data_IF_540993824947
#
_entry.id   IF_540993824947
#
_cell.length_a   1.000
_cell.length_b   1.000
_cell.length_c   1.000
_cell.angle_alpha   90.00
_cell.angle_beta   90.00
_cell.angle_gamma   90.00
#
_symmetry.space_group_name_H-M   'P 1'
#
loop_
_entity.id
_entity.type
_entity.pdbx_description
1 polymer ?
#
# COMPACT_ATOMS: atom_id res chain seq x y z
N UNK A 1 14.02 23.20 6.37
CA UNK A 1 13.95 22.05 5.15
C UNK A 1 12.68 21.36 5.21
N UNK A 2 11.80 20.99 4.15
CA UNK A 2 10.45 20.56 3.48
C UNK A 2 11.16 18.82 2.93
N UNK A 3 10.38 17.90 3.07
CA UNK A 3 10.66 16.89 2.46
C UNK A 3 9.07 15.96 1.79
N UNK A 4 9.39 15.34 0.69
CA UNK A 4 8.63 14.41 0.11
C UNK A 4 8.60 13.16 0.38
N UNK A 5 7.38 12.21 0.79
CA UNK A 5 7.21 10.99 1.23
C UNK A 5 6.43 10.51 0.21
N UNK A 6 6.41 9.53 -0.80
CA UNK A 6 6.29 8.55 -1.63
C UNK A 6 5.60 7.48 -0.80
N UNK A 7 4.65 7.17 -0.66
CA UNK A 7 3.69 6.16 0.18
C UNK A 7 3.66 5.10 -0.95
N UNK A 8 4.07 3.86 -0.69
CA UNK A 8 3.28 2.96 -1.12
C UNK A 8 3.19 2.65 -2.41
N UNK A 9 3.87 3.33 -3.80
CA UNK A 9 3.84 3.54 -4.71
C UNK A 9 4.64 2.26 -5.43
N UNK A 10 3.66 0.94 -5.70
CA UNK A 10 4.02 -0.33 -5.57
C UNK A 10 2.90 -0.73 -6.42
N UNK A 11 3.53 -1.75 -7.50
CA UNK A 11 2.74 -2.73 -8.41
C UNK A 11 1.43 -3.27 -8.39
N UNK A 12 1.47 -3.84 -6.87
CA UNK A 12 0.63 -4.21 -6.30
C UNK A 12 -0.87 -3.37 -5.83
N UNK A 13 -0.66 -2.09 -5.67
CA UNK A 13 -1.42 -0.96 -5.54
C UNK A 13 -1.49 -0.54 -7.43
N UNK A 14 -1.48 -0.45 -8.02
CA UNK A 14 -1.66 0.47 -9.73
C UNK A 14 -2.64 -0.93 -10.51
N UNK A 15 -3.14 -0.14 -11.12
CA UNK A 15 -4.00 -1.08 -11.97
C UNK A 15 -2.77 -2.41 -12.89
N UNK A 16 -3.66 -3.48 -12.36
CA UNK A 16 -3.47 -4.75 -12.52
C UNK A 16 -2.81 -5.55 -11.97
N UNK A 17 -2.25 -5.10 -10.20
CA UNK A 17 -1.47 -5.49 -9.26
C UNK A 17 -3.22 -6.48 -8.65
N UNK A 18 -2.29 -7.01 -7.36
CA UNK A 18 -3.17 -8.11 -6.76
C UNK A 18 -4.21 -6.48 -5.50
N UNK A 19 -4.05 -5.81 -5.34
CA UNK A 19 -5.13 -4.80 -4.38
C UNK A 19 -4.93 -3.39 -5.70
N UNK A 20 -5.78 -3.58 -6.86
CA UNK A 20 -5.25 -2.57 -7.93
C UNK A 20 -6.65 -0.82 -6.95
N UNK A 21 -6.06 0.19 -7.28
CA UNK A 21 -6.26 1.51 -6.89
C UNK A 21 -6.70 1.94 -8.18
N UNK A 22 -8.35 2.04 -8.39
CA UNK A 22 -8.50 2.57 -10.22
C UNK A 22 -7.51 4.18 -10.22
N UNK A 23 -6.52 3.95 -11.33
CA UNK A 23 -6.27 5.24 -11.79
C UNK A 23 -4.87 5.50 -10.98
N UNK A 24 -4.36 4.35 -10.21
CA UNK A 24 -3.22 4.55 -8.99
C UNK A 24 -2.20 4.75 -9.39
N UNK A 25 -1.75 4.59 -11.59
CA UNK A 25 -0.52 4.51 -12.34
C UNK A 25 -0.56 6.37 -12.24
N UNK A 26 -1.84 7.11 -12.63
CA UNK A 26 -2.00 8.22 -13.01
C UNK A 26 -0.42 9.27 -12.09
N UNK A 27 -0.32 9.03 -10.87
CA UNK A 27 0.34 10.08 -10.06
C UNK A 27 2.16 9.55 -10.25
N UNK A 28 2.15 8.55 -11.08
CA UNK A 28 3.49 8.04 -11.35
C UNK A 28 4.18 9.79 -12.00
N UNK A 29 3.33 10.38 -13.19
CA UNK A 29 4.34 11.30 -13.45
C UNK A 29 4.75 12.50 -12.53
N UNK A 30 3.71 12.47 -12.09
CA UNK A 30 3.88 14.06 -11.06
C UNK A 30 4.72 13.51 -9.68
N UNK A 31 4.42 12.66 -9.09
CA UNK A 31 5.58 12.24 -7.89
C UNK A 31 6.96 12.13 -8.50
N UNK A 32 7.67 11.92 -9.99
CA UNK A 32 8.89 12.06 -10.51
C UNK A 32 8.99 13.82 -10.76
N UNK A 33 8.04 14.23 -11.07
CA UNK A 33 8.22 15.43 -11.19
C UNK A 33 8.64 16.14 -9.64
N UNK A 34 7.75 16.20 -9.00
CA UNK A 34 8.05 16.24 -7.91
C UNK A 34 8.74 16.03 -6.79
N UNK A 35 9.91 15.40 -6.86
CA UNK A 35 10.87 14.76 -6.42
C UNK A 35 12.24 15.24 -6.57
N UNK A 36 12.44 16.65 -7.90
CA UNK A 36 12.75 17.40 -8.28
C UNK A 36 13.02 19.06 -7.31
N UNK A 37 12.12 18.97 -6.78
CA UNK A 37 11.61 20.22 -5.86
C UNK A 37 11.94 19.60 -4.43
N UNK A 38 12.02 18.91 -3.74
CA UNK A 38 12.67 18.38 -2.70
C UNK A 38 14.19 18.09 -2.16
N UNK A 39 15.02 19.18 -1.14
CA UNK A 39 15.77 18.46 -0.73
C UNK A 39 16.27 17.04 -0.21
N UNK A 40 14.99 16.31 0.28
CA UNK A 40 14.87 14.84 0.15
C UNK A 40 13.90 14.39 0.64
N UNK A 41 14.12 13.24 -0.32
CA UNK A 41 12.84 12.26 -0.86
C UNK A 41 13.22 11.31 -0.31
N UNK A 42 11.97 10.44 0.63
CA UNK A 42 11.69 9.42 0.94
C UNK A 42 10.82 8.82 0.36
N UNK A 43 10.75 7.15 -0.14
CA UNK A 43 9.94 6.22 -0.31
C UNK A 43 9.35 5.24 0.68
N UNK A 44 8.28 4.66 1.07
CA UNK A 44 7.85 3.38 1.60
C UNK A 44 7.79 2.56 0.64
N UNK A 45 7.77 1.30 1.80
CA UNK A 45 7.11 -0.13 0.83
C UNK A 45 6.51 -0.58 1.96
N UNK A 46 5.31 -1.29 1.33
CA UNK A 46 4.33 -2.15 2.21
C UNK A 46 4.97 -3.50 1.68
N UNK A 47 5.45 -4.01 3.18
CA UNK A 47 6.27 -5.38 3.28
C UNK A 47 5.88 -6.24 4.02
N UNK A 48 5.20 -7.33 3.39
CA UNK A 48 4.36 -8.04 4.64
C UNK A 48 4.78 -9.87 3.80
N UNK A 49 5.06 -10.17 5.19
CA UNK A 49 5.51 -11.81 4.89
C UNK A 49 4.60 -12.49 4.42
N UNK A 50 4.60 -13.64 3.65
CA UNK A 50 3.73 -14.13 2.87
C UNK A 50 1.77 -14.83 3.68
N UNK A 51 2.67 -15.17 5.24
CA UNK A 51 1.62 -14.96 6.79
C UNK A 51 0.96 -13.57 6.96
N UNK A 52 1.65 -13.02 6.66
CA UNK A 52 1.09 -11.82 7.41
C UNK A 52 -0.67 -11.70 7.71
N UNK A 53 -1.30 -11.39 8.92
CA UNK A 53 -2.50 -11.41 9.62
C UNK A 53 -3.17 -10.12 8.62
N UNK A 54 -2.62 -9.27 8.08
CA UNK A 54 -3.72 -8.55 7.22
C UNK A 54 -4.37 -9.16 6.26
N UNK A 55 -3.91 -10.64 5.59
CA UNK A 55 -4.53 -11.23 4.30
C UNK A 55 -5.41 -12.19 4.48
N UNK A 56 -6.30 -11.48 3.88
CA UNK A 56 -8.08 -12.67 4.23
C UNK A 56 -7.44 -14.65 4.19
N UNK A 57 -6.21 -14.63 3.30
CA UNK A 57 -5.99 -15.72 2.66
C UNK A 57 -5.68 -16.61 3.82
N UNK A 58 -4.83 -16.35 4.83
CA UNK A 58 -4.66 -16.43 5.92
C UNK A 58 -5.67 -16.64 7.10
N UNK A 59 -7.04 -16.42 7.03
CA UNK A 59 -7.69 -16.48 7.72
C UNK A 59 -9.20 -17.58 6.94
N UNK A 60 -9.16 -18.93 7.89
CA UNK A 60 -10.26 -19.86 7.56
C UNK A 60 -11.44 -19.50 7.14
N UNK A 61 -12.38 -19.08 6.00
CA UNK A 61 -13.72 -18.80 5.58
C UNK A 61 -13.73 -17.32 5.57
N UNK A 62 -12.24 -16.74 5.90
CA UNK A 62 -12.75 -15.36 5.14
C UNK A 62 -12.36 -14.82 3.74
N UNK A 63 -12.89 -13.64 3.72
CA UNK A 63 -12.76 -12.91 2.71
C UNK A 63 -12.28 -11.58 2.41
N UNK A 64 -11.59 -10.85 1.25
CA UNK A 64 -10.81 -9.71 1.68
C UNK A 64 -12.07 -8.25 1.25
N UNK A 65 -11.94 -7.71 2.62
CA UNK A 65 -12.70 -6.53 2.84
C UNK A 65 -13.77 -7.12 4.38
N UNK A 66 -13.64 -8.46 4.77
CA UNK A 66 -13.97 -8.83 6.00
C UNK A 66 -12.88 -8.03 7.25
N UNK A 67 -14.41 -7.85 8.42
CA UNK A 67 -13.69 -7.48 9.17
C UNK A 67 -13.55 -8.84 10.53
N UNK A 68 -11.95 -8.15 11.22
CA UNK A 68 -11.92 -9.56 12.22
C UNK A 68 -11.25 -8.71 13.55
N UNK A 69 -10.88 -9.18 14.43
CA UNK A 69 -10.02 -8.92 15.88
C UNK A 69 -8.54 -9.50 15.62
N UNK A 70 -7.84 -8.74 15.45
CA UNK A 70 -6.40 -9.58 14.80
C UNK A 70 -5.51 -8.12 16.42
N UNK A 71 -4.96 -9.45 17.05
CA UNK A 71 -4.28 -8.86 18.36
C UNK A 71 -4.87 -7.99 18.69
N UNK A 72 -6.44 -7.98 19.17
CA UNK A 72 -7.17 -6.94 19.82
C UNK A 72 -7.59 -5.97 19.03
N UNK A 73 -7.43 -5.16 18.18
CA UNK A 73 -7.81 -4.76 17.51
C UNK A 73 -8.75 -4.96 16.29
N UNK A 74 -9.24 -4.02 15.55
CA UNK A 74 -10.64 -4.37 14.74
C UNK A 74 -9.59 -4.39 13.43
N UNK A 75 -9.44 -5.29 12.08
CA UNK A 75 -8.82 -5.51 10.88
C UNK A 75 -9.53 -5.84 9.97
N UNK A 76 -9.42 -5.14 9.00
CA UNK A 76 -10.05 -5.55 7.74
C UNK A 76 -9.02 -5.96 7.09
N UNK A 77 -8.96 -7.42 6.32
CA UNK A 77 -8.47 -8.25 5.53
C UNK A 77 -9.09 -8.20 4.09
#
# INVERSE_FOLDING_TARGET
>A
MKALIIVDLQNDFLPGGALPVPHGDEVIPLANELRQRFELVLATQDWHPPNHGSFAANHKGKKPGDRIILDGIEQIL
#
